data_IF_592765040032
#
_entry.id   IF_592765040032
#
_cell.length_a   1.000
_cell.length_b   1.000
_cell.length_c   1.000
_cell.angle_alpha   90.00
_cell.angle_beta   90.00
_cell.angle_gamma   90.00
#
_symmetry.space_group_name_H-M   'P 1'
#
loop_
_entity.id
_entity.type
_entity.pdbx_description
1 polymer ?
#
# COMPACT_ATOMS: atom_id res chain seq x y z
N UNK A 1 -18.47 4.78 17.01
CA UNK A 1 -16.86 4.20 17.56
C UNK A 1 -16.26 3.48 16.78
N UNK A 2 -14.95 3.92 16.21
CA UNK A 2 -14.28 3.04 15.17
C UNK A 2 -13.94 1.91 16.01
N UNK A 3 -14.56 0.59 15.84
CA UNK A 3 -13.24 -0.67 15.93
C UNK A 3 -11.81 -0.25 16.47
N UNK A 4 -11.07 -0.63 16.90
CA UNK A 4 -9.50 -0.97 16.62
C UNK A 4 -8.93 -1.70 15.13
N UNK A 5 -10.07 -2.97 15.44
CA UNK A 5 -9.89 -3.68 14.27
C UNK A 5 -10.44 -3.32 12.83
N UNK A 6 -10.55 -1.97 12.55
CA UNK A 6 -11.06 -1.61 11.14
C UNK A 6 -9.86 -0.64 10.86
N UNK A 7 -8.89 0.03 11.74
CA UNK A 7 -7.87 0.68 11.45
C UNK A 7 -6.64 0.20 10.88
N UNK A 8 -5.98 0.14 9.82
CA UNK A 8 -4.76 -0.39 9.07
C UNK A 8 -3.65 0.54 9.44
N UNK A 9 -3.47 1.74 9.70
CA UNK A 9 -2.35 1.99 9.75
C UNK A 9 -2.40 4.17 9.86
N UNK A 10 -1.79 4.56 10.34
CA UNK A 10 -1.42 6.24 10.17
C UNK A 10 -0.13 6.53 9.76
N UNK A 11 -0.29 7.82 8.87
CA UNK A 11 0.84 8.43 7.71
C UNK A 11 0.76 10.18 8.81
N UNK A 12 1.88 10.14 10.10
CA UNK A 12 2.06 10.92 10.80
C UNK A 12 2.89 11.59 9.90
N UNK A 13 2.87 13.17 9.77
CA UNK A 13 3.84 13.86 9.65
C UNK A 13 5.03 13.95 10.41
N UNK A 14 6.29 14.09 9.69
CA UNK A 14 7.42 13.82 11.07
C UNK A 14 7.49 15.23 11.55
N UNK A 15 7.28 16.53 10.98
CA UNK A 15 7.34 17.93 11.66
C UNK A 15 6.80 18.91 11.67
N UNK A 16 5.93 19.41 12.37
CA UNK A 16 5.03 20.86 11.76
C UNK A 16 5.26 21.97 10.67
N UNK A 17 4.87 22.05 10.07
CA UNK A 17 5.14 23.61 8.74
C UNK A 17 5.68 22.07 7.28
N UNK A 18 5.99 20.98 7.66
CA UNK A 18 6.84 20.07 6.77
C UNK A 18 5.70 19.67 5.22
N UNK A 19 6.17 19.51 4.22
CA UNK A 19 5.55 19.12 3.42
C UNK A 19 4.28 18.73 3.83
N UNK A 20 4.71 16.68 4.55
CA UNK A 20 3.76 16.48 4.77
C UNK A 20 2.94 16.97 5.87
N UNK A 21 2.91 17.94 6.77
CA UNK A 21 2.14 18.68 7.84
C UNK A 21 0.96 19.15 6.21
N UNK A 22 1.71 19.71 5.24
CA UNK A 22 0.95 20.95 4.24
C UNK A 22 -0.33 19.51 3.98
N UNK A 23 0.14 18.48 3.61
CA UNK A 23 -0.44 17.42 2.62
C UNK A 23 -1.47 17.26 3.99
N UNK A 24 -1.85 16.93 5.02
CA UNK A 24 -2.77 16.63 6.14
C UNK A 24 -3.70 17.94 5.92
N UNK A 25 -3.79 18.69 5.60
CA UNK A 25 -4.52 20.12 5.53
C UNK A 25 -4.79 20.66 3.96
N UNK A 26 -4.92 19.67 3.27
CA UNK A 26 -5.31 19.62 1.86
C UNK A 26 -6.71 19.24 1.74
N UNK A 27 -7.63 19.88 1.47
CA UNK A 27 -9.06 19.46 1.32
C UNK A 27 -9.41 17.90 0.71
N UNK A 28 -8.11 17.31 0.08
CA UNK A 28 -8.94 16.44 -0.86
C UNK A 28 -8.25 15.06 0.00
N UNK A 29 -7.43 15.38 1.05
CA UNK A 29 -7.66 14.34 1.94
C UNK A 29 -8.43 14.30 3.48
N UNK A 30 -9.16 15.26 3.56
CA UNK A 30 -10.17 15.65 4.70
C UNK A 30 -10.95 14.86 5.47
N UNK A 31 -11.26 13.50 5.13
CA UNK A 31 -12.24 12.63 5.01
C UNK A 31 -11.36 11.55 5.77
N UNK A 32 -9.99 11.29 5.56
CA UNK A 32 -8.86 10.44 6.12
C UNK A 32 -8.11 11.16 7.49
N UNK A 33 -8.55 12.23 7.50
CA UNK A 33 -7.57 13.07 8.73
C UNK A 33 -8.59 12.75 9.98
N UNK A 34 -7.58 12.65 10.87
CA UNK A 34 -7.77 12.30 12.24
C UNK A 34 -7.00 13.20 13.10
N UNK A 35 -7.90 13.67 14.24
CA UNK A 35 -6.98 14.62 14.66
C UNK A 35 -6.72 13.78 15.96
N UNK A 36 -5.23 13.90 16.54
CA UNK A 36 -5.01 13.02 17.99
C UNK A 36 -5.71 13.28 18.77
N UNK A 37 -6.75 12.10 19.46
CA UNK A 37 -6.90 11.59 20.69
C UNK A 37 -6.24 10.58 21.42
N UNK A 38 -6.18 10.92 22.73
CA UNK A 38 -5.78 9.73 23.59
C UNK A 38 -5.96 8.24 23.28
N UNK A 39 -7.45 8.49 22.63
CA UNK A 39 -7.83 6.91 22.46
C UNK A 39 -7.15 5.77 21.82
N UNK A 40 -6.27 6.62 20.51
CA UNK A 40 -5.44 5.53 20.19
C UNK A 40 -3.87 5.50 20.38
N UNK A 41 -4.14 4.08 21.65
CA UNK A 41 -2.92 4.08 22.40
C UNK A 41 -1.66 3.37 21.37
N UNK A 42 -1.48 2.86 20.48
CA UNK A 42 -0.55 2.57 19.76
C UNK A 42 -0.18 3.29 18.86
N UNK A 43 -0.49 3.86 18.58
CA UNK A 43 -0.04 5.63 17.66
C UNK A 43 0.29 6.54 18.85
N UNK A 44 -0.24 7.03 19.92
CA UNK A 44 0.23 7.31 21.09
C UNK A 44 1.63 6.96 21.66
N UNK A 45 1.76 5.53 22.44
CA UNK A 45 2.93 4.58 22.62
C UNK A 45 3.98 4.94 21.31
N UNK A 46 3.59 4.47 19.97
CA UNK A 46 4.96 4.96 19.25
C UNK A 46 5.31 6.24 18.65
N UNK A 47 4.51 7.39 19.22
CA UNK A 47 4.83 9.18 19.02
C UNK A 47 5.47 9.67 20.04
N UNK A 48 5.06 9.08 21.20
CA UNK A 48 5.30 9.38 22.53
C UNK A 48 7.01 9.20 22.75
N UNK A 49 7.82 7.75 22.21
CA UNK A 49 9.10 7.81 21.87
C UNK A 49 9.94 8.36 20.92
N UNK A 50 9.41 9.34 20.09
CA UNK A 50 10.17 9.82 19.07
C UNK A 50 10.23 11.57 19.22
N UNK A 51 9.20 12.07 19.46
CA UNK A 51 9.17 13.89 19.43
C UNK A 51 8.50 14.54 20.35
N UNK A 52 9.29 15.31 20.77
CA UNK A 52 8.72 16.79 21.72
C UNK A 52 7.70 17.46 20.88
N UNK A 53 7.37 17.56 19.82
CA UNK A 53 6.62 18.55 18.63
C UNK A 53 6.10 17.36 17.44
N UNK A 54 5.25 16.57 18.09
CA UNK A 54 4.19 16.20 17.38
C UNK A 54 3.12 16.72 16.67
N UNK A 55 2.75 16.67 15.23
CA UNK A 55 1.27 17.03 14.45
C UNK A 55 0.52 16.87 14.80
N UNK A 56 -0.44 17.70 15.18
CA UNK A 56 -1.74 17.02 15.88
C UNK A 56 -2.68 16.11 15.16
N UNK A 57 -2.54 15.44 13.95
CA UNK A 57 -3.16 15.52 12.57
C UNK A 57 -2.46 14.05 11.91
N UNK A 58 -3.08 13.21 11.63
CA UNK A 58 -2.13 12.36 11.32
C UNK A 58 -3.42 12.04 9.65
N UNK A 59 -3.06 11.11 8.41
CA UNK A 59 -3.78 10.14 8.00
C UNK A 59 -4.08 9.03 8.12
N UNK A 60 -5.30 8.91 8.91
CA UNK A 60 -6.23 7.19 8.89
C UNK A 60 -6.30 6.35 7.72
N UNK A 61 -5.38 4.98 7.32
CA UNK A 61 -6.00 4.47 6.34
C UNK A 61 -6.95 3.13 7.62
N UNK A 62 -8.19 2.84 6.53
CA UNK A 62 -9.13 1.92 7.26
C UNK A 62 -9.72 0.73 6.08
N UNK A 63 -10.36 0.16 6.94
CA UNK A 63 -11.11 -1.06 5.83
C UNK A 63 -12.17 -0.82 5.10
N UNK A 64 -13.04 0.29 6.81
CA UNK A 64 -14.10 0.75 6.46
C UNK A 64 -14.35 2.18 5.77
N UNK A 65 -13.17 2.68 5.05
CA UNK A 65 -12.80 3.62 4.24
C UNK A 65 -12.46 3.49 2.69
N UNK A 66 -12.71 2.64 2.05
CA UNK A 66 -11.88 1.88 0.96
C UNK A 66 -11.65 3.02 -0.07
N UNK A 67 -10.26 2.25 -0.63
CA UNK A 67 -9.39 3.65 -1.25
C UNK A 67 -10.38 3.68 -2.60
N UNK A 68 -10.14 4.76 -3.60
CA UNK A 68 -10.81 5.18 -4.72
C UNK A 68 -10.25 3.64 -5.50
N UNK A 69 -8.90 3.11 -5.96
CA UNK A 69 -8.66 2.16 -6.42
C UNK A 69 -9.09 0.95 -5.41
N UNK A 70 -9.42 -0.33 -5.50
CA UNK A 70 -9.80 -1.38 -5.05
C UNK A 70 -8.56 -1.85 -4.67
N UNK A 71 -8.07 -2.29 -3.73
CA UNK A 71 -6.86 -3.61 -2.33
C UNK A 71 -5.94 -2.51 -2.70
N UNK A 72 -5.44 -0.82 -3.06
CA UNK A 72 -4.50 0.23 -3.42
C UNK A 72 -4.84 1.47 -2.96
N UNK A 73 -3.99 2.03 -1.72
CA UNK A 73 -4.37 3.33 -1.54
C UNK A 73 -3.65 4.08 -2.44
N UNK A 74 -4.10 4.99 -3.20
CA UNK A 74 -2.47 5.42 -4.48
C UNK A 74 -2.53 6.95 -3.55
N UNK A 75 -1.18 7.10 -4.01
CA UNK A 75 -0.03 8.04 -2.91
C UNK A 75 0.17 9.24 -4.02
N UNK A 76 0.08 10.41 -4.35
CA UNK A 76 0.67 11.71 -5.28
C UNK A 76 -0.13 12.13 -5.41
N UNK A 77 0.36 13.24 -6.45
CA UNK A 77 -0.09 14.98 -7.14
C UNK A 77 -1.68 15.16 -7.64
N UNK A 78 -2.47 13.96 -7.78
CA UNK A 78 -3.65 14.04 -8.80
C UNK A 78 -4.65 13.58 -7.68
N UNK A 79 -5.51 14.18 -7.42
CA UNK A 79 -6.91 14.64 -6.52
C UNK A 79 -7.97 13.41 -6.83
N UNK A 80 -8.05 13.11 -8.97
CA UNK A 80 -8.75 12.43 -8.74
C UNK A 80 -8.76 10.99 -9.23
N UNK A 81 -7.03 10.56 -8.88
CA UNK A 81 -6.90 8.85 -8.53
C UNK A 81 -6.30 8.46 -7.93
N UNK A 82 -5.75 9.59 -6.67
CA UNK A 82 -5.03 9.34 -5.33
C UNK A 82 -6.21 9.48 -4.22
N UNK A 83 -5.54 8.34 -3.31
CA UNK A 83 -6.84 8.39 -2.04
C UNK A 83 -5.85 9.65 -1.12
N UNK A 84 -4.25 9.69 -1.16
CA UNK A 84 -3.62 10.45 -0.13
C UNK A 84 -2.84 11.58 -1.19
N UNK A 85 -3.69 12.83 -1.19
CA UNK A 85 -2.48 13.82 -1.97
C UNK A 85 -1.19 14.25 -1.28
N UNK A 86 -0.47 14.58 -2.12
CA UNK A 86 0.58 15.30 -1.77
C UNK A 86 0.38 16.51 -2.74
N UNK A 87 1.50 17.70 -1.44
CA UNK A 87 1.57 18.75 -2.21
C UNK A 87 2.13 18.98 -3.90
N UNK A 88 1.98 19.51 -5.10
CA UNK A 88 2.67 19.88 -5.73
C UNK A 88 3.80 20.01 -6.18
N UNK A 89 4.94 19.03 -5.34
CA UNK A 89 6.43 19.36 -5.35
C UNK A 89 7.03 19.02 -6.70
N UNK A 90 7.95 19.89 -7.17
CA UNK A 90 8.85 18.87 -8.30
C UNK A 90 9.21 17.01 -8.04
N UNK A 91 9.28 16.35 -8.86
CA UNK A 91 9.62 14.77 -8.53
C UNK A 91 8.39 13.98 -8.49
N UNK A 92 7.50 14.66 -7.47
CA UNK A 92 6.36 13.92 -7.39
C UNK A 92 5.45 13.50 -8.67
N UNK A 93 5.63 12.31 -9.01
CA UNK A 93 4.44 11.85 -10.11
C UNK A 93 3.04 12.13 -9.53
N UNK A 94 2.37 11.80 -10.29
CA UNK A 94 0.66 11.92 -10.55
C UNK A 94 -0.04 11.26 -9.65
N UNK A 95 0.35 9.87 -9.71
CA UNK A 95 0.60 8.44 -9.10
C UNK A 95 1.66 8.21 -8.81
N UNK A 96 2.17 8.07 -7.34
CA UNK A 96 3.76 7.75 -7.57
C UNK A 96 4.19 6.54 -6.60
N UNK A 97 2.98 6.62 -5.65
CA UNK A 97 3.27 4.87 -4.74
C UNK A 97 1.80 4.10 -4.60
N UNK A 98 1.94 3.10 -4.20
CA UNK A 98 0.55 2.59 -3.60
C UNK A 98 1.05 2.06 -2.23
N UNK A 99 0.14 2.18 -1.36
CA UNK A 99 0.01 1.06 0.00
C UNK A 99 -0.95 0.07 -0.47
N UNK A 100 -0.57 -1.20 -0.38
CA UNK A 100 -1.17 -2.53 -0.28
C UNK A 100 -0.49 -4.01 0.39
N UNK A 101 -1.24 -4.53 0.58
CA UNK A 101 -1.38 -5.76 1.28
C UNK A 101 -0.91 -6.86 0.35
N UNK A 102 0.16 -7.40 0.86
CA UNK A 102 0.79 -8.64 0.09
C UNK A 102 0.08 -10.06 0.69
N UNK A 103 0.52 -11.66 -0.05
CA UNK A 103 -0.14 -13.01 0.54
C UNK A 103 -0.09 -13.31 1.54
N UNK A 104 0.72 -12.57 2.19
CA UNK A 104 1.01 -12.75 3.69
C UNK A 104 0.79 -12.01 4.55
N UNK A 105 -0.48 -10.81 4.17
CA UNK A 105 -1.66 -9.63 4.77
C UNK A 105 -0.68 -8.44 5.04
N UNK A 106 0.96 -8.80 4.75
CA UNK A 106 1.58 -7.53 5.01
C UNK A 106 1.43 -6.53 4.00
N UNK A 107 1.60 -5.11 4.65
CA UNK A 107 1.38 -3.75 4.52
C UNK A 107 2.60 -3.17 3.65
N UNK A 108 2.65 -3.16 2.40
CA UNK A 108 3.46 -3.07 1.54
C UNK A 108 3.38 -1.78 0.45
N UNK A 109 4.38 -0.76 0.87
CA UNK A 109 4.60 0.27 -0.14
C UNK A 109 5.23 -0.33 -1.83
N UNK A 110 4.31 -0.10 -2.90
CA UNK A 110 5.15 -0.31 -3.96
C UNK A 110 5.14 0.94 -4.87
N UNK A 111 6.65 1.45 -5.17
CA UNK A 111 6.67 2.33 -5.84
C UNK A 111 6.45 2.10 -7.19
N UNK A 112 6.17 3.06 -8.26
CA UNK A 112 6.02 3.09 -9.34
C UNK A 112 5.87 4.43 -10.26
N UNK A 113 6.82 5.30 -9.61
CA UNK A 113 7.33 6.78 -9.72
C UNK A 113 8.57 7.10 -10.98
N UNK A 114 8.72 7.93 -11.27
CA UNK A 114 10.04 8.23 -11.85
C UNK A 114 11.63 8.86 -11.00
N UNK A 115 11.13 9.18 -9.70
CA UNK A 115 12.21 9.51 -9.57
C UNK A 115 12.11 8.71 -7.98
N UNK A 116 11.59 7.85 -7.73
CA UNK A 116 11.32 6.73 -6.60
C UNK A 116 10.84 7.12 -5.18
N UNK A 117 11.07 5.99 -4.51
CA UNK A 117 10.46 6.54 -3.03
C UNK A 117 11.85 5.91 -2.14
N UNK A 118 11.88 6.68 -0.98
CA UNK A 118 12.47 6.24 -0.20
C UNK A 118 11.95 5.95 1.32
N UNK A 119 12.27 4.83 1.68
CA UNK A 119 11.82 4.12 3.14
C UNK A 119 12.67 3.70 4.34
N UNK A 120 12.97 4.40 5.08
CA UNK A 120 13.74 4.63 6.15
C UNK A 120 13.30 3.03 7.44
N UNK A 121 14.34 2.26 7.70
CA UNK A 121 13.69 1.79 8.70
C UNK A 121 14.84 2.34 10.12
N UNK A 122 14.40 2.29 11.21
CA UNK A 122 14.61 3.22 12.08
C UNK A 122 15.88 4.55 11.60
N UNK A 123 17.07 4.62 11.52
CA UNK A 123 17.84 5.34 11.28
C UNK A 123 18.72 5.21 9.54
N UNK A 124 18.01 3.78 8.93
CA UNK A 124 19.15 3.14 8.20
C UNK A 124 18.03 3.21 6.12
N UNK A 125 18.43 3.82 5.76
CA UNK A 125 17.70 3.86 4.34
C UNK A 125 18.87 3.24 3.02
N UNK A 126 17.59 2.89 1.96
CA UNK A 126 19.11 2.58 0.76
C UNK A 126 18.51 3.83 -0.85
N UNK A 127 18.31 4.69 -0.04
CA UNK A 127 18.15 5.68 -1.00
C UNK A 127 16.62 5.95 -1.34
N UNK A 128 16.81 6.80 -2.80
CA UNK A 128 15.46 6.31 -3.67
C UNK A 128 15.61 5.27 -4.70
N UNK A 129 14.24 4.62 -4.77
CA UNK A 129 14.24 3.55 -5.55
C UNK A 129 12.96 3.52 -6.25
N UNK A 130 13.22 3.22 -7.70
CA UNK A 130 11.77 3.05 -8.40
C UNK A 130 11.74 1.45 -8.55
N UNK A 131 10.30 1.46 -9.03
CA UNK A 131 9.59 -0.11 -9.22
C UNK A 131 10.17 -0.76 -8.17
N UNK A 132 10.12 -0.55 -7.06
CA UNK A 132 10.59 -1.04 -5.79
C UNK A 132 9.12 -1.53 -4.76
N UNK A 133 9.40 -2.34 -3.83
CA UNK A 133 8.58 -2.69 -2.59
C UNK A 133 8.85 -3.02 -1.65
N UNK A 134 8.44 -1.96 -0.72
CA UNK A 134 9.18 -2.12 0.58
C UNK A 134 8.12 -3.25 2.09
N UNK A 135 8.62 -3.36 2.59
CA UNK A 135 7.68 -4.43 3.83
C UNK A 135 7.74 -2.96 4.92
N UNK A 136 6.16 -2.72 5.73
CA UNK A 136 5.69 -1.86 6.25
C UNK A 136 5.31 -2.91 7.38
N UNK A 137 4.56 -3.85 7.33
CA UNK A 137 4.44 -4.14 8.50
C UNK A 137 4.54 -5.47 8.22
N UNK A 138 4.87 -6.79 9.54
CA UNK A 138 4.92 -7.94 9.41
C UNK A 138 3.54 -9.13 8.92
N UNK A 139 2.47 -8.21 9.13
CA UNK A 139 1.28 -9.07 8.93
C UNK A 139 0.94 -10.22 10.18
N UNK A 140 0.40 -11.46 10.13
CA UNK A 140 0.14 -11.76 11.13
C UNK A 140 1.91 -12.85 11.53
N UNK A 141 2.78 -11.99 11.44
CA UNK A 141 3.98 -12.64 12.11
C UNK A 141 4.59 -11.35 12.82
N UNK A 142 5.87 -12.16 13.60
CA UNK A 142 6.76 -11.18 14.01
C UNK A 142 7.74 -10.86 13.72
N UNK A 143 8.13 -11.36 11.76
CA UNK A 143 9.02 -11.20 11.45
C UNK A 143 8.95 -9.33 10.93
N UNK A 144 10.88 -9.52 10.34
CA UNK A 144 10.78 -7.78 9.96
C UNK A 144 9.45 -7.64 9.28
N UNK A 145 8.74 -5.99 9.24
CA UNK A 145 9.63 -5.14 10.05
C UNK A 145 9.43 -5.22 11.61
N UNK A 146 9.30 -5.94 12.69
CA UNK A 146 8.31 -5.70 13.70
C UNK A 146 9.31 -5.16 14.51
N UNK A 147 10.25 -5.72 14.60
CA UNK A 147 11.69 -4.92 15.47
C UNK A 147 12.04 -3.81 15.32
N UNK A 148 11.57 -3.29 13.93
CA UNK A 148 12.04 -1.80 13.69
C UNK A 148 10.96 -0.77 14.56
N UNK A 149 11.41 0.29 15.20
CA UNK A 149 10.70 1.02 16.03
C UNK A 149 10.14 2.12 15.55
N UNK A 150 10.53 2.65 14.16
CA UNK A 150 10.38 3.32 13.29
C UNK A 150 10.64 3.55 11.87
N UNK A 151 9.32 3.20 11.39
CA UNK A 151 9.76 3.56 9.68
C UNK A 151 8.81 4.44 9.22
N UNK A 152 9.45 5.49 7.95
CA UNK A 152 9.38 6.75 7.61
C UNK A 152 9.25 6.33 6.07
N UNK A 153 8.68 6.71 4.79
CA UNK A 153 8.43 6.69 4.20
C UNK A 153 8.66 8.34 3.46
N UNK A 154 9.55 8.62 2.88
CA UNK A 154 10.32 9.62 2.28
C UNK A 154 9.43 9.51 0.95
N UNK A 155 8.41 10.61 0.51
CA UNK A 155 8.41 10.94 -1.00
C UNK A 155 8.93 12.54 -1.26
N UNK A 156 9.85 12.26 -2.05
CA UNK A 156 10.67 13.34 -2.72
C UNK A 156 10.84 14.74 -1.10
N UNK A 157 10.68 14.19 -0.39
CA UNK A 157 10.89 16.02 0.69
C UNK A 157 9.35 15.59 1.97
N UNK A 158 8.39 15.06 1.15
CA UNK A 158 7.39 14.84 1.60
C UNK A 158 7.18 13.71 2.51
N UNK A 159 7.83 13.61 3.72
CA UNK A 159 8.02 12.33 5.05
C UNK A 159 6.93 12.20 6.05
N UNK A 160 6.32 10.80 5.94
CA UNK A 160 5.15 10.60 6.92
C UNK A 160 6.33 9.10 7.51
N UNK A 161 5.65 9.25 8.93
CA UNK A 161 6.09 8.14 9.94
C UNK A 161 4.72 7.61 9.33
N UNK A 162 5.06 5.73 9.10
CA UNK A 162 4.13 5.24 9.10
C UNK A 162 3.94 4.33 10.58
N UNK A 163 2.72 4.21 11.29
CA UNK A 163 2.34 3.81 12.34
C UNK A 163 1.10 2.33 11.92
N UNK A 164 1.85 1.07 11.86
CA UNK A 164 0.42 0.14 11.44
C UNK A 164 0.32 0.12 13.45
N UNK A 165 -1.37 -0.35 13.08
CA UNK A 165 -2.28 -0.80 14.06
C UNK A 165 -1.68 -1.95 14.57
N UNK A 166 -1.98 -2.86 15.96
CA UNK A 166 -1.78 -4.01 16.22
C UNK A 166 -2.85 -4.98 16.63
N UNK A 167 -2.93 -5.35 15.54
CA UNK A 167 -3.60 -6.66 15.05
C UNK A 167 -3.00 -7.72 15.59
N UNK A 168 -2.62 -8.38 16.63
CA UNK A 168 -2.20 -9.25 17.25
C UNK A 168 -3.33 -10.14 18.04
N UNK A 169 -4.20 -9.38 18.20
CA UNK A 169 -5.19 -9.76 18.91
C UNK A 169 -6.17 -10.81 18.65
N UNK A 170 -6.26 -10.62 17.58
CA UNK A 170 -7.37 -11.52 16.53
C UNK A 170 -6.54 -11.36 14.66
N UNK A 171 -5.65 -12.13 14.62
CA UNK A 171 -5.29 -12.73 13.15
C UNK A 171 -6.19 -12.92 11.95
N UNK A 172 -6.99 -13.55 12.66
CA UNK A 172 -7.85 -14.52 11.63
C UNK A 172 -8.48 -13.41 11.18
N UNK A 173 -9.18 -12.60 11.88
CA UNK A 173 -10.30 -10.91 11.52
C UNK A 173 -9.43 -10.29 10.78
N UNK A 174 -8.18 -10.26 11.08
CA UNK A 174 -7.69 -9.27 10.43
C UNK A 174 -7.23 -9.81 8.90
N UNK A 175 -6.66 -11.13 8.84
CA UNK A 175 -6.60 -11.46 7.30
C UNK A 175 -7.84 -11.46 6.50
N UNK A 176 -9.04 -11.75 7.26
CA UNK A 176 -10.33 -11.81 6.46
C UNK A 176 -10.51 -10.42 6.18
N UNK A 177 -10.37 -9.78 7.14
CA UNK A 177 -10.35 -7.77 6.69
C UNK A 177 -9.32 -7.61 5.66
N UNK A 178 -8.14 -8.38 5.42
CA UNK A 178 -7.24 -7.67 4.07
C UNK A 178 -7.60 -8.76 3.06
N UNK A 179 -8.39 -9.50 3.01
CA UNK A 179 -8.84 -10.78 2.02
C UNK A 179 -9.41 -9.51 1.39
N UNK A 180 -11.01 -9.37 2.07
CA UNK A 180 -11.88 -8.45 1.13
C UNK A 180 -11.77 -7.38 0.96
N UNK A 181 -10.74 -6.49 1.48
CA UNK A 181 -10.26 -5.12 1.14
C UNK A 181 -9.38 -5.60 -0.57
N UNK A 182 -8.65 -7.01 -0.88
CA UNK A 182 -7.85 -6.93 -1.60
C UNK A 182 -8.72 -7.45 -2.60
N UNK A 183 -9.99 -8.15 -2.34
CA UNK A 183 -11.08 -8.60 -3.41
C UNK A 183 -12.28 -7.49 -3.97
N UNK A 184 -12.04 -6.18 -3.15
CA UNK A 184 -13.10 -5.35 -3.32
C UNK A 184 -13.18 -5.10 -5.12
N UNK A 185 -13.80 -5.48 -5.65
CA UNK A 185 -14.10 -4.79 -8.02
C UNK A 185 -13.98 -3.56 -7.50
N UNK A 186 -12.81 -3.15 -8.86
CA UNK A 186 -13.44 -1.77 -9.21
C UNK A 186 -14.41 -1.33 -9.29
N UNK A 187 -14.61 -0.32 -9.27
CA UNK A 187 -15.71 0.65 -9.51
C UNK A 187 -16.22 0.48 -10.95
N UNK A 188 -16.20 -0.15 -11.62
CA UNK A 188 -16.76 0.32 -12.93
C UNK A 188 -17.57 1.61 -12.97
N UNK A 189 -16.96 2.47 -13.75
CA UNK A 189 -17.42 3.78 -14.38
C UNK A 189 -19.12 3.57 -14.20
N UNK A 190 -19.82 3.73 -13.36
CA UNK A 190 -21.36 4.30 -13.20
C UNK A 190 -21.20 5.68 -13.96
N UNK A 191 -21.51 5.45 -15.43
CA UNK A 191 -22.00 6.56 -16.21
C UNK A 191 -23.00 6.17 -17.03
N UNK A 192 -24.32 6.74 -17.04
CA UNK A 192 -25.34 6.08 -17.60
C UNK A 192 -25.88 6.90 -18.80
N UNK A 193 -25.24 7.15 -20.16
CA UNK A 193 -25.64 7.74 -21.11
C UNK A 193 -24.68 7.48 -22.06
N UNK A 194 -24.68 6.57 -23.19
CA UNK A 194 -25.35 6.20 -24.39
C UNK A 194 -25.15 4.84 -25.25
N UNK A 195 -26.38 4.85 -25.86
CA UNK A 195 -26.79 3.92 -26.77
C UNK A 195 -25.90 3.10 -27.18
N UNK A 196 -27.27 2.02 -27.27
CA UNK A 196 -27.27 0.52 -28.02
C UNK A 196 -27.10 0.98 -29.33
N UNK A 197 -25.76 0.24 -29.62
CA UNK A 197 -25.01 -0.43 -30.97
C UNK A 197 -23.62 -0.30 -30.95
N UNK A 198 -23.30 -1.51 -31.05
CA UNK A 198 -22.24 -2.26 -31.25
C UNK A 198 -21.92 -3.17 -30.48
N UNK A 199 -22.58 -4.34 -30.91
CA UNK A 199 -22.22 -5.67 -30.62
C UNK A 199 -20.76 -6.17 -31.09
N UNK A 200 -20.12 -5.88 -30.60
CA UNK A 200 -18.21 -6.30 -31.08
C UNK A 200 -17.70 -7.41 -30.63
N UNK A 201 -17.78 -8.72 -30.31
CA UNK A 201 -16.89 -9.42 -29.56
C UNK A 201 -15.57 -8.58 -29.20
N UNK A 202 -15.57 -8.93 -28.02
CA UNK A 202 -14.04 -8.99 -27.35
C UNK A 202 -14.22 -10.00 -27.00
N UNK A 203 -13.64 -11.03 -28.23
CA UNK A 203 -12.86 -12.34 -28.00
C UNK A 203 -11.72 -12.76 -26.43
N UNK A 204 -12.75 -13.52 -25.44
CA UNK A 204 -11.82 -14.11 -25.02
C UNK A 204 -10.48 -14.46 -25.33
N UNK A 205 -9.32 -13.98 -25.23
CA UNK A 205 -8.30 -14.41 -25.75
C UNK A 205 -8.17 -16.12 -24.98
N UNK A 206 -8.14 -16.73 -26.14
CA UNK A 206 -7.93 -18.49 -25.53
C UNK A 206 -6.92 -18.26 -24.75
N UNK A 207 -7.23 -19.21 -23.58
CA UNK A 207 -5.86 -19.46 -22.89
C UNK A 207 -4.66 -20.05 -23.76
N UNK A 208 -3.61 -19.81 -24.03
CA UNK A 208 -2.43 -20.31 -24.71
C UNK A 208 -1.41 -21.05 -23.80
N UNK A 209 -1.82 -22.56 -24.12
CA UNK A 209 -1.07 -23.30 -23.05
C UNK A 209 0.50 -22.57 -23.22
N UNK A 210 1.23 -22.96 -23.01
CA UNK A 210 2.28 -22.41 -22.80
C UNK A 210 3.16 -24.17 -22.65
N UNK A 211 3.37 -24.53 -23.71
CA UNK A 211 4.15 -25.53 -24.05
C UNK A 211 5.70 -25.76 -23.95
N UNK A 212 6.61 -26.00 -22.54
CA UNK A 212 8.03 -25.96 -22.59
C UNK A 212 8.29 -27.54 -22.66
N UNK A 213 8.96 -27.38 -23.95
CA UNK A 213 9.63 -27.97 -24.67
C UNK A 213 11.33 -28.35 -23.80
N UNK A 214 11.64 -29.57 -23.11
CA UNK A 214 12.77 -30.19 -23.12
C UNK A 214 13.64 -30.63 -24.16
N UNK A 215 14.97 -29.28 -23.45
CA UNK A 215 15.81 -30.09 -24.72
C UNK A 215 17.11 -31.09 -24.77
N UNK A 216 17.26 -30.92 -23.25
CA UNK A 216 18.17 -32.11 -23.00
C UNK A 216 17.31 -33.12 -21.89
N UNK A 217 18.39 -34.33 -22.14
CA UNK A 217 18.14 -36.12 -21.47
C UNK A 217 18.53 -36.41 -20.01
N UNK A 218 18.70 -35.19 -19.40
CA UNK A 218 19.18 -34.98 -17.51
C UNK A 218 17.71 -35.37 -16.88
N UNK A 219 17.61 -36.13 -15.70
CA UNK A 219 16.70 -36.32 -15.27
C UNK A 219 16.81 -34.77 -13.56
N UNK A 220 16.16 -33.61 -13.81
CA UNK A 220 16.51 -32.99 -12.77
C UNK A 220 15.00 -33.04 -12.10
N UNK A 221 14.67 -33.10 -11.09
CA UNK A 221 13.62 -32.89 -10.17
C UNK A 221 12.29 -31.45 -10.42
N UNK A 222 11.75 -31.41 -9.30
CA UNK A 222 10.40 -30.68 -9.24
C UNK A 222 10.57 -29.18 -10.31
N UNK A 223 9.98 -28.95 -11.23
CA UNK A 223 10.04 -27.37 -12.46
C UNK A 223 8.82 -27.30 -12.26
N UNK A 224 9.81 -25.24 -12.02
CA UNK A 224 8.62 -24.58 -11.05
C UNK A 224 8.46 -23.19 -12.42
N UNK A 225 7.60 -22.55 -12.53
CA UNK A 225 7.47 -21.78 -13.56
C UNK A 225 7.31 -20.09 -12.70
N UNK A 226 8.08 -19.08 -13.18
CA UNK A 226 7.95 -18.14 -12.47
C UNK A 226 7.77 -16.98 -13.54
N UNK A 227 6.70 -15.65 -13.05
CA UNK A 227 6.09 -14.95 -13.45
C UNK A 227 6.62 -13.94 -14.06
N UNK A 228 8.07 -13.18 -14.76
CA UNK A 228 8.89 -12.50 -14.79
C UNK A 228 7.93 -10.63 -14.84
N UNK A 229 6.66 -10.74 -15.10
CA UNK A 229 5.73 -9.70 -15.42
C UNK A 229 5.27 -9.95 -13.83
N UNK A 230 5.38 -10.41 -13.38
CA UNK A 230 4.34 -10.33 -11.50
C UNK A 230 4.95 -10.98 -10.66
N UNK A 231 6.31 -10.29 -10.19
CA UNK A 231 7.11 -11.28 -9.85
C UNK A 231 6.80 -11.16 -8.11
N UNK A 232 5.70 -11.06 -7.96
CA UNK A 232 5.14 -11.05 -6.52
C UNK A 232 3.97 -12.51 -6.35
N UNK A 233 3.51 -12.93 -7.80
CA UNK A 233 2.90 -14.29 -7.66
C UNK A 233 4.04 -15.27 -7.15
N UNK A 234 3.23 -16.51 -6.35
CA UNK A 234 3.85 -17.43 -6.30
C UNK A 234 4.62 -18.38 -7.25
N UNK A 235 5.86 -18.82 -7.15
CA UNK A 235 6.06 -20.05 -7.70
C UNK A 235 5.30 -21.28 -8.31
N UNK A 236 4.86 -21.12 -9.25
CA UNK A 236 3.88 -22.42 -9.91
C UNK A 236 5.00 -24.19 -10.46
N UNK A 237 4.12 -25.13 -10.26
CA UNK A 237 4.99 -26.29 -9.99
C UNK A 237 3.96 -26.54 -11.60
N UNK A 238 5.36 -26.78 -12.43
CA UNK A 238 5.24 -27.51 -13.66
C UNK A 238 4.83 -28.62 -13.55
N UNK A 239 3.68 -29.78 -13.73
CA UNK A 239 3.59 -30.77 -14.06
C UNK A 239 4.01 -31.28 -15.77
N UNK A 240 4.97 -32.48 -15.48
CA UNK A 240 5.22 -32.84 -16.54
C UNK A 240 3.94 -33.64 -17.04
#
# INVERSE_FOLDING_TARGET
>A
MTSHHDIIAWLVPTTLHSLSDKATRLPENASRIITYTPSYTRLSSRLSNVTHNIPGRAIQLSFSQPPKRPGSFIIGTDPRTCDIVLPGVEGISKQHCALTFDAQSRLVLSDFSERGTQVWYDWESNGDRTDYSWLLSSGCSHEFPSMVQRITVDIQGVRFQVVVNDHSADWDAFREDVDRFCEQPSWEDDSPWADAASVLSSTVAPFRPVIVREATSEPFGEVYLWNLARPWEPMVKASA
#
